data_IF_149313463906
#
_entry.id   IF_149313463906
#
_cell.length_a   1.000
_cell.length_b   1.000
_cell.length_c   1.000
_cell.angle_alpha   90.00
_cell.angle_beta   90.00
_cell.angle_gamma   90.00
#
_symmetry.space_group_name_H-M   'P 1'
#
loop_
_entity.id
_entity.type
_entity.pdbx_description
1 polymer ?
#
# COMPACT_ATOMS: atom_id res chain seq x y z
N UNK A 1 -45.03 -37.41 -18.44
CA UNK A 1 -43.78 -36.66 -17.53
C UNK A 1 -42.41 -36.42 -17.74
N UNK A 2 -42.59 -35.04 -18.16
CA UNK A 2 -41.51 -34.58 -18.85
C UNK A 2 -39.63 -34.86 -17.75
N UNK A 3 -38.70 -35.05 -18.41
CA UNK A 3 -37.71 -34.78 -17.30
C UNK A 3 -37.18 -33.73 -16.33
N UNK A 4 -37.62 -32.70 -16.48
CA UNK A 4 -37.86 -31.74 -15.63
C UNK A 4 -38.90 -32.03 -14.62
N UNK A 5 -40.46 -32.46 -14.78
CA UNK A 5 -40.65 -32.96 -13.61
C UNK A 5 -40.38 -33.90 -12.42
N UNK A 6 -39.58 -34.67 -13.14
CA UNK A 6 -38.59 -35.89 -12.38
C UNK A 6 -37.57 -35.33 -11.55
N UNK A 7 -37.14 -34.56 -12.24
CA UNK A 7 -35.69 -33.40 -11.83
C UNK A 7 -36.12 -32.49 -10.57
N UNK A 8 -37.19 -31.86 -10.88
CA UNK A 8 -38.03 -31.27 -9.38
C UNK A 8 -38.05 -32.06 -8.50
N UNK A 9 -38.97 -33.08 -8.64
CA UNK A 9 -39.22 -34.00 -7.49
C UNK A 9 -38.46 -34.57 -6.50
N UNK A 10 -36.89 -35.15 -7.14
CA UNK A 10 -35.60 -35.82 -6.39
C UNK A 10 -34.63 -35.44 -5.93
N UNK A 11 -34.29 -33.88 -6.72
CA UNK A 11 -33.33 -33.19 -6.30
C UNK A 11 -33.38 -31.86 -5.52
N UNK A 12 -33.53 -32.39 -4.26
CA UNK A 12 -33.69 -31.07 -3.48
C UNK A 12 -32.31 -30.40 -3.94
N UNK A 13 -30.95 -30.55 -3.83
CA UNK A 13 -30.02 -29.73 -4.16
C UNK A 13 -29.77 -29.03 -5.29
N UNK A 14 -31.04 -29.27 -6.29
CA UNK A 14 -31.08 -28.65 -7.40
C UNK A 14 -32.00 -27.40 -7.02
N UNK A 15 -32.77 -27.34 -6.52
CA UNK A 15 -33.48 -26.42 -6.23
C UNK A 15 -33.35 -25.25 -5.74
N UNK A 16 -32.14 -26.20 -4.24
CA UNK A 16 -31.42 -25.08 -3.41
C UNK A 16 -30.01 -24.07 -4.42
N UNK A 17 -29.65 -24.40 -5.30
CA UNK A 17 -29.02 -23.59 -6.31
C UNK A 17 -29.78 -22.97 -7.03
N UNK A 18 -30.98 -23.24 -7.56
CA UNK A 18 -31.75 -22.36 -8.32
C UNK A 18 -32.37 -20.88 -7.65
N UNK A 19 -32.59 -21.51 -6.33
CA UNK A 19 -33.15 -20.43 -5.59
C UNK A 19 -32.15 -19.38 -5.36
N UNK A 20 -30.70 -20.33 -5.18
CA UNK A 20 -29.63 -19.18 -4.53
C UNK A 20 -29.02 -17.85 -6.12
N UNK A 21 -29.24 -18.56 -7.18
CA UNK A 21 -28.89 -17.69 -8.05
C UNK A 21 -29.31 -16.44 -7.89
N UNK A 22 -30.41 -16.00 -7.70
CA UNK A 22 -31.22 -14.49 -7.51
C UNK A 22 -30.52 -13.93 -6.21
N UNK A 23 -29.84 -14.83 -5.31
CA UNK A 23 -29.21 -13.93 -4.30
C UNK A 23 -28.07 -13.86 -4.12
N UNK A 24 -27.04 -14.82 -5.05
CA UNK A 24 -26.05 -14.40 -5.56
C UNK A 24 -25.71 -13.56 -6.51
N UNK A 25 -26.63 -13.75 -7.84
CA UNK A 25 -27.03 -12.28 -8.40
C UNK A 25 -27.22 -11.26 -7.84
N UNK A 26 -27.87 -10.64 -6.73
CA UNK A 26 -27.76 -9.25 -5.88
C UNK A 26 -26.60 -9.61 -5.29
N UNK A 27 -25.77 -9.92 -5.02
CA UNK A 27 -24.69 -9.90 -4.15
C UNK A 27 -23.37 -9.22 -4.92
N UNK A 28 -23.71 -10.27 -5.92
CA UNK A 28 -22.39 -9.81 -7.12
C UNK A 28 -22.83 -8.19 -7.74
N UNK A 29 -23.97 -8.10 -7.47
CA UNK A 29 -24.40 -6.31 -8.33
C UNK A 29 -23.90 -5.42 -6.87
N UNK A 30 -24.31 -6.05 -6.02
CA UNK A 30 -24.07 -5.04 -4.59
C UNK A 30 -22.12 -5.01 -4.36
N UNK A 31 -21.36 -6.05 -4.58
CA UNK A 31 -19.88 -6.09 -3.92
C UNK A 31 -19.52 -7.09 -5.30
N UNK A 32 -19.38 -5.93 -6.44
CA UNK A 32 -18.82 -6.86 -7.90
C UNK A 32 -17.57 -7.00 -7.42
N UNK A 33 -17.15 -8.33 -7.70
CA UNK A 33 -15.70 -8.98 -7.78
C UNK A 33 -15.07 -7.91 -9.10
N UNK A 34 -13.60 -7.97 -8.14
CA UNK A 34 -13.14 -6.92 -9.27
C UNK A 34 -12.28 -7.78 -10.47
N UNK A 35 -12.36 -9.04 -10.09
CA UNK A 35 -12.36 -10.17 -12.21
C UNK A 35 -12.97 -10.08 -13.00
N UNK A 36 -14.65 -9.33 -12.34
CA UNK A 36 -15.54 -9.06 -13.45
C UNK A 36 -15.38 -8.27 -13.81
N UNK A 37 -15.54 -6.88 -13.41
CA UNK A 37 -15.33 -5.71 -14.37
C UNK A 37 -13.92 -4.94 -15.30
N UNK A 38 -13.36 -6.27 -14.60
CA UNK A 38 -12.35 -6.56 -16.39
C UNK A 38 -12.30 -7.25 -16.96
N UNK A 39 -13.18 -8.73 -17.25
CA UNK A 39 -13.74 -9.39 -17.92
C UNK A 39 -15.06 -8.57 -18.79
N UNK A 40 -16.08 -7.92 -18.32
CA UNK A 40 -17.01 -7.28 -18.99
C UNK A 40 -16.77 -6.01 -18.58
N UNK A 41 -16.25 -5.06 -19.35
CA UNK A 41 -16.00 -3.61 -19.07
C UNK A 41 -17.25 -3.03 -19.30
N UNK A 42 -18.40 -3.73 -20.15
CA UNK A 42 -19.64 -2.74 -19.77
C UNK A 42 -20.35 -3.10 -18.90
N UNK A 43 -19.99 -3.74 -17.69
CA UNK A 43 -20.95 -3.87 -17.11
C UNK A 43 -19.95 -2.54 -15.46
N UNK A 44 -19.47 -2.09 -15.81
CA UNK A 44 -18.71 -0.64 -15.54
C UNK A 44 -19.88 0.44 -15.03
N UNK A 45 -20.66 0.50 -15.78
CA UNK A 45 -21.16 2.00 -15.60
C UNK A 45 -22.80 1.26 -14.66
N UNK A 46 -23.37 0.34 -14.73
CA UNK A 46 -23.95 -0.65 -13.94
C UNK A 46 -23.47 -0.48 -12.66
N UNK A 47 -22.38 -0.99 -12.30
CA UNK A 47 -22.01 -0.77 -11.08
C UNK A 47 -21.58 0.67 -10.24
N UNK A 48 -21.02 1.03 -11.54
CA UNK A 48 -21.03 2.61 -11.10
C UNK A 48 -22.11 3.53 -10.05
N UNK A 49 -23.51 3.27 -11.27
CA UNK A 49 -25.10 3.83 -11.05
C UNK A 49 -25.00 3.15 -9.22
N UNK A 50 -24.64 1.89 -9.15
CA UNK A 50 -25.26 1.18 -8.00
C UNK A 50 -24.24 1.47 -6.61
N UNK A 51 -23.15 1.89 -6.91
CA UNK A 51 -22.17 2.11 -6.02
C UNK A 51 -22.54 3.79 -5.28
N UNK A 52 -23.18 5.00 -6.57
CA UNK A 52 -22.87 5.78 -6.28
C UNK A 52 -24.75 6.01 -5.55
N UNK A 53 -25.82 5.28 -6.01
CA UNK A 53 -26.99 5.16 -5.05
C UNK A 53 -26.98 4.64 -4.29
N UNK A 54 -25.70 3.73 -3.16
CA UNK A 54 -25.08 3.52 -2.27
C UNK A 54 -24.60 4.02 -1.27
N UNK A 55 -24.28 5.55 -2.15
CA UNK A 55 -23.57 6.48 -1.55
C UNK A 55 -21.77 5.90 -1.49
N UNK A 56 -21.49 4.90 -1.71
CA UNK A 56 -19.55 4.65 -2.46
C UNK A 56 -19.22 4.59 -3.27
N UNK A 57 -19.35 5.77 -3.73
CA UNK A 57 -18.33 6.64 -4.82
C UNK A 57 -17.32 7.04 -4.13
N UNK A 58 -15.53 6.41 -4.61
CA UNK A 58 -14.37 7.35 -4.57
C UNK A 58 -14.69 8.60 -4.94
N UNK A 59 -13.91 9.65 -4.32
CA UNK A 59 -14.32 10.75 -4.39
C UNK A 59 -14.15 11.28 -5.93
N UNK A 60 -14.46 12.01 -7.60
CA UNK A 60 -14.01 12.46 -7.86
C UNK A 60 -12.67 13.45 -7.81
N UNK A 61 -11.78 12.80 -8.76
CA UNK A 61 -10.48 13.53 -8.78
C UNK A 61 -10.93 14.63 -9.63
N UNK A 62 -10.49 15.66 -8.89
CA UNK A 62 -10.57 17.42 -9.44
C UNK A 62 -10.21 17.63 -10.86
N UNK A 63 -10.90 18.04 -12.04
CA UNK A 63 -9.88 18.44 -13.35
C UNK A 63 -9.04 19.09 -13.19
N UNK A 64 -8.04 18.42 -13.84
CA UNK A 64 -6.68 18.83 -14.42
C UNK A 64 -7.10 20.02 -15.18
N UNK A 65 -6.87 20.99 -14.71
CA UNK A 65 -6.43 22.48 -15.58
C UNK A 65 -4.93 22.14 -16.09
N UNK A 66 -4.54 21.76 -17.25
CA UNK A 66 -3.64 22.13 -17.73
C UNK A 66 -3.53 22.96 -18.60
N UNK A 67 -2.26 23.95 -18.43
CA UNK A 67 -2.20 25.27 -19.26
C UNK A 67 -2.25 25.80 -21.01
N UNK A 68 -2.94 26.37 -21.14
CA UNK A 68 -2.64 26.81 -22.66
C UNK A 68 -2.42 28.27 -22.30
N UNK A 69 -1.17 29.13 -22.38
CA UNK A 69 -0.94 30.22 -22.60
C UNK A 69 0.09 30.34 -23.73
N UNK A 70 -0.03 31.08 -24.73
CA UNK A 70 0.59 31.64 -25.39
C UNK A 70 1.56 32.73 -25.03
N UNK A 71 3.02 32.36 -26.25
CA UNK A 71 4.38 33.10 -25.30
C UNK A 71 4.18 34.55 -26.47
N UNK A 72 3.40 35.57 -25.99
CA UNK A 72 3.66 36.97 -26.20
C UNK A 72 2.90 38.21 -24.91
N UNK A 73 3.24 38.46 -24.21
CA UNK A 73 2.35 39.40 -23.05
C UNK A 73 3.71 39.99 -22.61
N UNK A 74 3.52 41.46 -22.29
CA UNK A 74 4.25 42.17 -21.97
C UNK A 74 4.01 41.74 -19.48
N UNK A 75 4.89 41.69 -19.25
CA UNK A 75 4.94 42.15 -17.77
C UNK A 75 3.92 43.45 -16.88
N UNK A 76 2.89 42.89 -16.48
CA UNK A 76 2.34 44.20 -15.90
C UNK A 76 2.59 44.75 -14.43
N UNK A 77 2.97 46.19 -14.09
CA UNK A 77 3.55 46.66 -13.16
C UNK A 77 3.16 46.72 -11.47
N UNK A 78 4.07 46.66 -10.81
CA UNK A 78 3.59 46.15 -9.89
C UNK A 78 2.91 47.40 -8.82
N UNK A 79 1.85 46.99 -8.45
CA UNK A 79 0.86 47.24 -7.21
C UNK A 79 0.54 47.35 -5.96
N UNK A 80 1.24 48.32 -5.57
CA UNK A 80 1.47 48.84 -4.14
C UNK A 80 0.34 49.24 -3.40
N UNK A 81 -0.05 48.43 -2.39
CA UNK A 81 -1.25 48.66 -0.60
C UNK A 81 -2.76 48.18 -1.04
N UNK A 82 -2.49 48.14 0.41
CA UNK A 82 -3.81 47.38 1.34
C UNK A 82 -5.26 46.80 0.85
N UNK A 83 -5.63 46.00 2.05
CA UNK A 83 -5.28 44.93 2.98
C UNK A 83 -6.62 44.14 2.95
N UNK A 84 -6.25 42.92 3.48
CA UNK A 84 -7.46 42.12 4.08
C UNK A 84 -8.97 41.98 3.76
N UNK A 85 -9.39 40.41 3.81
CA UNK A 85 -10.69 40.20 3.58
C UNK A 85 -11.01 39.03 2.74
N UNK A 86 -11.07 38.02 3.93
CA UNK A 86 -11.55 36.47 2.94
C UNK A 86 -10.68 35.23 1.93
N UNK A 87 -10.08 34.73 3.51
CA UNK A 87 -9.42 33.67 3.07
C UNK A 87 -10.28 32.82 2.67
N UNK A 88 -10.98 31.97 1.71
CA UNK A 88 -11.27 31.15 1.30
C UNK A 88 -10.72 30.14 0.92
N UNK A 89 -11.16 29.38 2.60
CA UNK A 89 -10.23 27.98 2.85
C UNK A 89 -10.55 27.16 1.44
N UNK A 90 -9.69 26.90 0.48
CA UNK A 90 -9.79 26.03 -0.62
C UNK A 90 -9.96 24.57 0.75
N UNK A 91 -11.04 23.39 0.33
CA UNK A 91 -10.43 22.02 1.28
C UNK A 91 -9.05 22.02 1.14
N UNK A 92 -8.14 21.83 2.52
CA UNK A 92 -6.94 21.47 2.73
C UNK A 92 -6.78 20.13 2.24
N UNK A 93 -6.00 19.95 1.21
CA UNK A 93 -5.35 19.08 0.74
C UNK A 93 -4.03 18.70 1.87
N UNK A 94 -3.59 17.21 1.66
CA UNK A 94 -3.00 16.70 2.30
C UNK A 94 -1.48 17.62 2.23
N UNK A 95 -1.00 17.48 3.47
CA UNK A 95 0.00 18.35 3.89
C UNK A 95 1.33 17.80 3.63
N UNK A 96 2.22 17.80 2.31
CA UNK A 96 3.11 17.79 2.04
C UNK A 96 4.11 17.84 2.02
N UNK A 97 5.62 17.47 2.95
CA UNK A 97 6.94 18.19 3.82
C UNK A 97 7.58 16.87 2.77
N UNK A 98 8.72 17.67 2.54
CA UNK A 98 9.63 16.64 1.50
C UNK A 98 11.11 16.93 2.46
N UNK A 99 11.51 16.04 3.49
CA UNK A 99 12.49 16.36 3.91
C UNK A 99 14.07 16.24 3.37
N UNK A 100 15.30 16.99 3.56
CA UNK A 100 16.52 16.61 3.28
C UNK A 100 16.89 14.99 2.56
N UNK A 101 17.25 14.66 1.55
CA UNK A 101 17.17 13.09 1.43
C UNK A 101 18.68 12.89 2.11
N UNK A 102 19.39 13.35 2.70
CA UNK A 102 20.98 13.35 2.76
C UNK A 102 20.63 13.01 4.26
N UNK A 103 19.26 12.85 5.08
CA UNK A 103 19.53 12.72 6.70
C UNK A 103 19.50 11.04 6.71
N UNK A 104 20.57 10.45 7.23
CA UNK A 104 20.07 9.32 7.55
C UNK A 104 19.68 8.47 8.72
N UNK A 105 18.35 7.51 8.87
CA UNK A 105 18.09 6.64 9.39
C UNK A 105 18.00 5.58 9.46
N UNK A 106 18.12 4.83 10.45
CA UNK A 106 18.40 3.32 11.00
C UNK A 106 17.97 3.21 12.00
N UNK A 107 17.67 1.59 12.63
CA UNK A 107 17.37 0.91 13.34
C UNK A 107 16.34 1.78 13.96
N UNK A 108 15.63 2.65 14.68
CA UNK A 108 13.97 2.70 15.28
C UNK A 108 14.14 4.02 14.73
N UNK A 109 12.79 4.86 14.52
CA UNK A 109 12.54 5.93 14.65
C UNK A 109 11.31 6.94 14.63
N UNK A 110 10.54 7.38 15.45
CA UNK A 110 9.19 8.06 15.83
C UNK A 110 8.36 7.97 14.37
N UNK A 111 7.30 7.54 14.55
CA UNK A 111 6.71 7.80 13.70
C UNK A 111 5.42 7.82 14.59
N UNK A 112 4.43 8.84 13.86
CA UNK A 112 2.78 9.23 14.47
C UNK A 112 2.35 8.64 16.34
N UNK A 113 3.39 8.85 16.75
CA UNK A 113 3.17 8.85 18.32
C UNK A 113 3.70 7.48 19.02
N UNK A 114 4.42 7.20 18.05
CA UNK A 114 4.49 5.20 18.27
C UNK A 114 6.07 4.97 17.73
N UNK A 115 6.90 4.19 17.25
CA UNK A 115 8.04 3.47 16.75
C UNK A 115 7.82 2.86 15.73
N UNK A 116 8.62 3.23 14.60
CA UNK A 116 8.66 2.59 13.90
C UNK A 116 9.93 1.63 13.21
N UNK A 117 10.40 0.63 13.27
CA UNK A 117 11.45 -0.05 13.33
C UNK A 117 11.94 -0.11 11.70
N UNK A 118 13.26 0.42 11.53
CA UNK A 118 13.69 0.38 10.23
C UNK A 118 14.48 -1.10 10.01
N UNK A 119 14.64 -1.80 8.89
CA UNK A 119 15.24 -2.88 8.52
C UNK A 119 16.51 -2.04 8.54
N UNK A 120 17.76 -2.99 8.13
CA UNK A 120 19.30 -2.62 8.83
C UNK A 120 19.67 -2.31 6.76
N UNK A 121 20.52 -0.92 7.55
CA UNK A 121 21.18 0.36 6.01
C UNK A 121 21.08 1.27 6.46
N UNK A 122 21.18 2.08 5.90
CA UNK A 122 21.01 3.92 5.86
C UNK A 122 19.36 3.88 5.33
N UNK A 123 18.58 4.55 5.55
CA UNK A 123 17.63 5.02 5.12
C UNK A 123 16.98 6.52 4.94
N UNK A 124 16.81 7.10 3.42
CA UNK A 124 16.63 8.55 3.85
C UNK A 124 15.39 8.98 3.50
N UNK A 125 15.06 9.80 4.13
CA UNK A 125 13.38 10.55 4.34
C UNK A 125 13.02 10.71 2.72
N UNK A 126 12.33 10.11 1.77
CA UNK A 126 11.57 10.68 0.73
C UNK A 126 10.08 11.88 0.93
N UNK A 127 9.31 11.47 1.61
CA UNK A 127 8.14 12.68 1.79
C UNK A 127 7.70 11.64 2.84
N UNK A 128 6.61 13.15 3.41
CA UNK A 128 5.96 12.69 4.71
C UNK A 128 4.65 13.72 4.19
N UNK A 129 3.99 12.68 4.06
CA UNK A 129 2.26 13.56 4.37
C UNK A 129 1.34 13.54 5.45
N UNK A 130 0.74 13.71 5.16
CA UNK A 130 -0.71 13.90 6.31
C UNK A 130 -1.98 14.40 5.89
N UNK A 131 -2.65 13.40 6.09
CA UNK A 131 -4.03 13.74 5.42
C UNK A 131 -5.22 13.11 6.29
N UNK A 132 -6.31 13.19 5.52
CA UNK A 132 -7.65 13.62 6.02
C UNK A 132 -8.14 14.34 6.71
N UNK A 133 -9.71 15.08 6.81
CA UNK A 133 -9.85 16.17 7.68
C UNK A 133 -9.10 16.94 8.52
N UNK A 134 -8.38 16.34 9.59
CA UNK A 134 -7.71 17.05 10.75
C UNK A 134 -6.32 16.38 10.53
N UNK A 135 -5.68 15.92 9.36
CA UNK A 135 -4.58 15.12 9.56
C UNK A 135 -5.03 14.13 10.14
N UNK A 136 -5.56 13.13 10.34
CA UNK A 136 -5.85 12.08 11.25
C UNK A 136 -4.48 11.20 10.75
N UNK A 137 -4.24 10.86 9.63
CA UNK A 137 -3.29 9.96 8.95
C UNK A 137 -2.14 10.61 8.32
N UNK A 138 -0.79 10.09 8.79
CA UNK A 138 0.44 10.07 8.91
C UNK A 138 1.07 9.83 7.89
N UNK A 139 1.73 9.68 6.52
CA UNK A 139 2.82 9.05 5.92
C UNK A 139 4.04 9.52 5.70
N UNK A 140 5.10 7.99 5.50
CA UNK A 140 6.22 8.51 5.73
C UNK A 140 6.75 7.32 4.31
N UNK A 141 7.43 8.16 3.58
CA UNK A 141 8.29 7.27 2.24
C UNK A 141 9.50 7.32 2.99
N UNK A 142 10.41 6.63 3.09
CA UNK A 142 11.69 6.14 2.97
C UNK A 142 12.18 5.35 1.72
N UNK A 143 13.92 5.98 1.37
CA UNK A 143 14.20 5.12 0.66
C UNK A 143 15.80 4.53 1.11
N UNK A 144 16.21 2.90 1.30
CA UNK A 144 17.43 2.69 1.10
C UNK A 144 18.17 2.48 -0.45
N UNK A 145 19.52 3.07 -0.76
CA UNK A 145 19.88 3.18 -1.75
C UNK A 145 21.57 2.76 -1.39
N UNK A 146 22.09 1.67 -2.15
CA UNK A 146 23.51 1.13 -2.37
C UNK A 146 24.14 1.17 -3.92
N UNK A 147 25.26 1.36 -3.96
CA UNK A 147 25.81 2.08 -5.44
C UNK A 147 25.23 2.93 -6.31
N UNK A 148 24.25 3.21 -5.81
CA UNK A 148 23.45 4.47 -6.58
C UNK A 148 22.45 3.95 -7.43
N UNK A 149 22.08 2.75 -6.48
CA UNK A 149 20.56 1.88 -6.98
C UNK A 149 19.57 1.91 -5.78
N UNK A 150 18.52 2.24 -5.89
CA UNK A 150 17.57 1.60 -4.85
C UNK A 150 17.06 0.45 -4.53
N UNK A 151 17.92 -0.22 -3.22
CA UNK A 151 17.58 -1.94 -2.29
C UNK A 151 16.45 -1.65 -1.77
N UNK A 152 16.05 -0.41 -0.92
CA UNK A 152 14.74 -1.02 -0.93
C UNK A 152 13.66 0.46 -0.33
N UNK A 153 12.40 0.24 -0.47
CA UNK A 153 11.90 1.48 -0.05
C UNK A 153 10.57 1.40 0.75
N UNK A 154 10.54 2.32 1.86
CA UNK A 154 9.57 1.94 3.04
C UNK A 154 8.01 3.16 2.47
N UNK A 155 6.87 2.84 2.80
CA UNK A 155 5.45 3.02 3.20
C UNK A 155 5.19 3.12 4.32
N UNK A 156 5.47 3.80 5.02
CA UNK A 156 4.50 3.82 6.19
C UNK A 156 3.01 4.49 6.78
N UNK A 157 2.08 4.24 7.18
CA UNK A 157 1.33 4.69 7.39
C UNK A 157 0.61 4.51 8.75
N UNK A 158 0.42 5.57 9.55
CA UNK A 158 -0.15 5.06 10.49
C UNK A 158 -1.25 6.52 11.12
N UNK A 159 -2.45 6.14 12.06
CA UNK A 159 -3.14 7.08 12.57
C UNK A 159 -2.12 7.86 13.47
N UNK A 160 -2.61 9.03 13.52
CA UNK A 160 -2.37 10.28 14.81
C UNK A 160 -3.67 9.92 15.63
N UNK A 161 -4.98 9.92 15.32
CA UNK A 161 -6.33 9.75 15.61
C UNK A 161 -6.96 8.26 15.50
N UNK A 162 -7.81 8.39 15.95
CA UNK A 162 -8.90 7.10 15.99
C UNK A 162 -9.74 7.45 14.15
N UNK A 163 -9.58 6.53 13.38
CA UNK A 163 -10.27 6.09 12.06
C UNK A 163 -11.58 5.50 12.00
N UNK A 164 -12.52 6.03 11.49
CA UNK A 164 -13.55 4.81 10.81
C UNK A 164 -13.28 3.47 10.66
N UNK A 165 -13.90 2.47 10.97
CA UNK A 165 -13.64 1.28 10.88
C UNK A 165 -13.78 0.74 9.47
N UNK A 166 -14.08 1.30 8.31
CA UNK A 166 -14.38 1.23 7.15
C UNK A 166 -12.54 1.31 6.41
N UNK A 167 -11.98 1.82 7.19
CA UNK A 167 -10.34 1.97 6.84
C UNK A 167 -10.11 0.80 7.44
N UNK A 168 -10.39 0.16 7.88
CA UNK A 168 -9.90 -1.26 8.63
C UNK A 168 -9.96 -2.49 7.77
N UNK A 169 -11.21 -2.45 7.00
CA UNK A 169 -11.60 -3.04 5.94
C UNK A 169 -11.04 -2.80 4.66
N UNK A 170 -10.71 -1.99 4.12
CA UNK A 170 -9.85 -1.83 2.76
C UNK A 170 -8.63 -2.28 3.54
N UNK A 171 -7.57 -1.97 4.32
CA UNK A 171 -6.42 -2.62 4.84
C UNK A 171 -6.84 -4.30 4.75
N UNK A 172 -7.80 -4.66 5.38
CA UNK A 172 -7.75 -6.36 5.17
C UNK A 172 -7.94 -7.28 3.54
N UNK A 173 -8.11 -6.37 2.92
CA UNK A 173 -7.99 -7.15 1.80
C UNK A 173 -6.78 -7.62 0.43
N UNK A 174 -5.49 -6.09 1.39
CA UNK A 174 -4.57 -7.03 0.65
C UNK A 174 -4.36 -8.40 1.47
N UNK A 175 -4.57 -8.85 2.43
CA UNK A 175 -4.23 -9.87 3.25
C UNK A 175 -4.83 -11.60 2.09
N UNK A 176 -6.37 -11.11 1.44
CA UNK A 176 -7.14 -12.34 1.37
C UNK A 176 -6.49 -12.15 -0.20
N UNK A 177 -5.60 -11.79 -1.16
CA UNK A 177 -5.38 -11.34 -2.49
C UNK A 177 -4.32 -13.04 -2.88
N UNK A 178 -5.35 -13.35 -3.63
CA UNK A 178 -5.14 -15.22 -4.34
C UNK A 178 -3.30 -15.20 -5.03
N UNK A 179 -3.53 -13.98 -5.41
CA UNK A 179 -1.82 -13.62 -6.18
C UNK A 179 -0.10 -13.34 -5.37
N UNK A 180 -0.91 -13.45 -3.53
CA UNK A 180 0.48 -13.41 -3.07
C UNK A 180 1.05 -14.19 -2.89
N UNK A 181 2.07 -14.34 -2.72
CA UNK A 181 3.05 -15.37 -2.57
C UNK A 181 3.12 -16.26 -1.12
N UNK A 182 2.51 -15.29 -0.42
CA UNK A 182 2.32 -15.87 1.12
C UNK A 182 1.43 -14.50 1.76
N UNK A 183 0.67 -15.02 2.07
CA UNK A 183 -0.48 -14.05 2.94
C UNK A 183 -0.68 -15.14 4.47
N UNK A 184 -0.67 -14.17 5.69
CA UNK A 184 -0.79 -14.61 6.85
C UNK A 184 -1.66 -13.83 8.24
N UNK A 185 -2.76 -13.85 8.30
CA UNK A 185 -3.68 -13.93 9.35
C UNK A 185 -3.26 -13.75 10.31
N UNK A 186 -2.99 -12.91 11.52
CA UNK A 186 -2.12 -13.57 12.40
C UNK A 186 -3.19 -13.64 13.96
N UNK A 187 -3.89 -14.67 14.28
CA UNK A 187 -4.27 -14.69 15.59
C UNK A 187 -4.59 -13.34 17.14
N UNK A 188 -5.45 -12.69 17.08
CA UNK A 188 -5.00 -11.93 17.77
C UNK A 188 -6.32 -11.85 19.14
N UNK A 189 -5.86 -10.88 19.73
CA UNK A 189 -7.18 -10.58 20.60
C UNK A 189 -8.06 -10.01 20.14
N UNK A 190 -9.59 -10.11 21.08
CA UNK A 190 -10.63 -9.65 20.42
C UNK A 190 -10.68 -7.74 20.21
N UNK A 191 -11.14 -7.85 19.14
CA UNK A 191 -10.97 -6.20 18.91
C UNK A 191 -9.27 -5.79 18.05
N UNK A 192 -8.65 -6.74 17.86
CA UNK A 192 -7.55 -6.41 17.11
C UNK A 192 -7.11 -7.48 15.90
N UNK A 193 -6.72 -6.74 14.74
CA UNK A 193 -6.64 -7.42 13.20
C UNK A 193 -4.85 -7.12 13.00
N UNK A 194 -4.59 -8.12 13.01
CA UNK A 194 -3.52 -8.14 11.93
C UNK A 194 -3.37 -9.26 10.92
N UNK A 195 -2.63 -8.76 9.94
CA UNK A 195 -2.22 -9.92 8.90
C UNK A 195 -0.86 -9.19 8.03
N UNK A 196 -0.25 -9.94 7.38
CA UNK A 196 1.01 -9.24 6.62
C UNK A 196 1.06 -10.45 5.03
N UNK A 197 1.50 -9.85 4.48
CA UNK A 197 1.67 -10.39 3.04
C UNK A 197 2.70 -10.10 2.42
N UNK A 198 2.90 -10.95 1.12
CA UNK A 198 4.40 -10.77 0.39
C UNK A 198 3.36 -11.01 -0.93
N UNK A 199 4.04 -10.58 -1.92
CA UNK A 199 3.55 -10.32 -3.58
C UNK A 199 4.79 -9.56 -4.74
N UNK A 200 4.72 -9.11 -5.24
CA UNK A 200 5.70 -7.92 -6.03
C UNK A 200 4.85 -7.20 -6.81
N UNK A 201 5.88 -5.74 -7.08
CA UNK A 201 5.14 -5.18 -8.14
C UNK A 201 6.05 -5.08 -8.72
N UNK A 202 5.77 -4.62 -10.83
CA UNK A 202 6.90 -4.43 -11.72
C UNK A 202 6.02 -2.73 -11.74
N UNK A 203 7.17 -1.60 -11.81
CA UNK A 203 7.59 -0.10 -12.32
C UNK A 203 7.25 0.12 -13.43
N UNK A 204 6.74 -0.52 -14.32
CA UNK A 204 6.69 0.11 -15.86
C UNK A 204 5.44 0.81 -16.10
N UNK A 205 5.04 1.72 -16.51
CA UNK A 205 4.20 2.45 -16.89
C UNK A 205 2.67 2.56 -17.00
N UNK A 206 2.67 2.09 -15.35
CA UNK A 206 1.13 2.08 -14.82
C UNK A 206 1.79 2.79 -13.14
N UNK A 207 0.53 3.17 -12.33
CA UNK A 207 0.86 3.71 -11.54
C UNK A 207 0.93 2.82 -10.53
N UNK A 208 2.08 2.96 -9.50
CA UNK A 208 2.28 1.84 -8.19
C UNK A 208 0.96 1.62 -7.22
N UNK A 209 0.53 2.34 -6.95
CA UNK A 209 -0.74 2.81 -6.48
C UNK A 209 -1.38 4.03 -6.52
N UNK A 210 -3.17 3.98 -6.98
CA UNK A 210 -3.63 5.22 -7.31
C UNK A 210 -3.59 6.02 -5.68
N UNK A 211 -3.12 5.97 -4.64
CA UNK A 211 -2.17 7.17 -3.97
C UNK A 211 -1.59 7.77 -3.85
N UNK A 212 -1.74 9.43 -4.30
CA UNK A 212 -0.98 10.26 -4.49
C UNK A 212 0.25 10.98 -3.64
N UNK A 213 -0.06 10.42 -2.16
CA UNK A 213 1.58 9.79 -1.78
C UNK A 213 2.64 9.33 -2.35
N UNK A 214 2.07 8.38 -2.32
CA UNK A 214 3.49 6.96 -3.17
C UNK A 214 3.36 7.70 -4.53
N UNK A 215 2.90 7.92 -5.17
CA UNK A 215 2.85 8.42 -6.88
C UNK A 215 4.02 9.74 -6.85
N UNK A 216 3.54 10.72 -5.61
CA UNK A 216 4.71 11.75 -5.72
C UNK A 216 6.19 11.42 -5.34
N UNK A 217 6.07 10.27 -4.24
CA UNK A 217 7.60 10.13 -3.39
C UNK A 217 8.62 9.13 -4.77
N UNK A 218 7.59 8.39 -5.18
CA UNK A 218 8.38 7.76 -6.36
C UNK A 218 8.76 8.66 -7.42
N UNK A 219 7.66 9.62 -8.21
CA UNK A 219 8.31 10.81 -8.98
C UNK A 219 9.56 11.70 -8.15
N UNK A 220 9.34 11.96 -7.27
CA UNK A 220 10.31 12.72 -6.75
C UNK A 220 12.01 12.05 -6.58
N UNK A 221 11.91 10.62 -5.95
CA UNK A 221 12.78 9.50 -6.36
C UNK A 221 13.68 9.56 -8.01
N UNK A 222 12.55 9.65 -8.72
CA UNK A 222 12.86 9.62 -9.95
C UNK A 222 13.84 10.65 -10.49
N UNK A 223 12.92 11.65 -10.03
CA UNK A 223 13.54 13.27 -10.18
C UNK A 223 15.15 13.52 -9.35
N UNK A 224 15.27 12.80 -8.31
CA UNK A 224 16.54 13.20 -7.74
C UNK A 224 17.43 12.20 -8.09
N UNK A 225 17.44 11.06 -9.35
CA UNK A 225 18.30 10.20 -10.29
C UNK A 225 17.97 9.26 -9.42
N UNK A 226 17.76 8.59 -8.71
CA UNK A 226 17.69 7.30 -7.66
C UNK A 226 16.73 6.13 -8.74
N UNK A 227 17.71 5.15 -9.32
CA UNK A 227 17.61 4.07 -10.31
C UNK A 227 16.69 3.32 -9.17
N UNK A 228 14.87 3.10 -9.63
CA UNK A 228 14.40 2.05 -9.25
C UNK A 228 14.24 0.64 -9.98
N UNK A 229 14.63 -0.68 -9.35
CA UNK A 229 14.34 -1.86 -9.98
C UNK A 229 12.97 -1.59 -10.54
N UNK A 230 13.27 -2.91 -11.98
CA UNK A 230 12.00 -3.15 -12.63
C UNK A 230 11.10 -3.93 -11.87
N UNK A 231 11.42 -4.65 -11.12
CA UNK A 231 10.59 -5.73 -9.84
C UNK A 231 11.32 -5.38 -8.77
N UNK A 232 9.90 -5.00 -7.85
CA UNK A 232 10.52 -4.86 -6.46
C UNK A 232 9.48 -5.80 -6.13
N UNK A 233 10.13 -6.82 -4.91
CA UNK A 233 9.26 -7.70 -3.85
C UNK A 233 8.34 -6.91 -2.94
N UNK A 234 7.26 -6.58 -2.66
CA UNK A 234 6.44 -5.78 -1.55
C UNK A 234 6.19 -7.26 -0.50
N UNK A 235 6.62 -6.44 0.82
CA UNK A 235 6.58 -7.02 1.77
C UNK A 235 5.11 -6.00 2.84
N UNK A 236 3.88 -6.60 3.12
CA UNK A 236 3.32 -5.60 3.67
C UNK A 236 2.81 -6.23 4.88
N UNK A 237 2.45 -5.11 6.46
CA UNK A 237 2.49 -5.65 7.44
C UNK A 237 0.72 -4.75 7.35
N UNK A 238 -0.34 -5.24 8.18
CA UNK A 238 -1.23 -4.18 8.12
C UNK A 238 -1.91 -4.64 10.12
N UNK A 239 -2.20 -3.42 10.45
CA UNK A 239 -2.27 -3.60 12.34
C UNK A 239 -3.45 -2.77 12.18
N UNK A 240 -4.34 -3.41 13.12
CA UNK A 240 -5.28 -2.06 13.48
C UNK A 240 -5.75 -2.77 14.78
N UNK A 241 -6.25 -1.85 15.73
CA UNK A 241 -7.03 -2.03 16.98
C UNK A 241 -8.03 -1.25 17.28
N UNK A 242 -9.04 -1.79 17.98
CA UNK A 242 -10.14 -0.84 18.20
C UNK A 242 -10.15 0.33 19.38
N UNK A 243 -9.91 1.68 18.93
CA UNK A 243 -10.22 2.73 19.89
C UNK A 243 -11.58 2.97 20.62
N UNK A 244 -11.41 3.44 21.51
CA UNK A 244 -12.16 4.00 23.06
C UNK A 244 -13.37 4.62 22.46
N UNK A 245 -13.19 5.13 21.07
CA UNK A 245 -14.92 5.88 20.48
C UNK A 245 -15.20 5.15 19.10
N UNK A 246 -15.43 4.07 19.07
CA UNK A 246 -15.44 3.10 18.25
C UNK A 246 -15.16 3.09 16.85
N UNK A 247 -13.77 3.71 16.93
CA UNK A 247 -12.84 3.87 15.38
C UNK A 247 -11.95 2.63 16.17
N UNK A 248 -10.72 3.04 14.91
CA UNK A 248 -9.81 2.03 15.43
C UNK A 248 -8.33 3.06 15.19
N UNK A 249 -7.24 2.94 15.72
CA UNK A 249 -5.92 2.89 15.50
C UNK A 249 -5.26 2.11 14.83
N UNK A 250 -4.24 2.71 13.56
CA UNK A 250 -3.92 1.76 12.38
C UNK A 250 -2.72 2.01 11.77
N UNK A 251 -1.62 0.92 11.92
CA UNK A 251 -0.31 0.73 11.13
C UNK A 251 -0.38 0.25 10.09
N UNK A 252 -0.19 0.48 8.96
CA UNK A 252 0.24 -0.01 7.54
C UNK A 252 1.59 0.45 7.28
N UNK A 253 2.72 -0.67 6.90
CA UNK A 253 3.63 -0.52 6.69
C UNK A 253 4.34 -1.91 5.61
N UNK A 254 4.24 -0.69 4.48
CA UNK A 254 5.07 -1.51 2.49
C UNK A 254 6.14 -1.23 2.89
N UNK A 255 6.68 -2.39 2.70
CA UNK A 255 8.01 -2.13 2.11
C UNK A 255 8.71 -2.95 0.90
N UNK A 256 9.36 -2.46 -0.05
CA UNK A 256 9.68 -2.88 -1.23
C UNK A 256 10.89 -3.42 -1.14
N UNK A 257 11.22 -4.51 -1.82
CA UNK A 257 12.58 -4.95 -1.55
C UNK A 257 13.06 -5.01 -3.07
N UNK A 258 14.43 -4.68 -3.26
CA UNK A 258 15.25 -5.37 -4.75
C UNK A 258 15.39 -6.45 -4.62
N UNK A 259 15.25 -7.10 -5.45
CA UNK A 259 15.76 -8.48 -5.60
C UNK A 259 17.17 -8.61 -6.46
N UNK A 260 17.05 -7.22 -7.51
CA UNK A 260 18.38 -7.14 -7.95
C UNK A 260 19.75 -7.71 -7.37
N UNK A 261 20.85 -8.11 -7.95
CA UNK A 261 22.16 -8.23 -7.44
C UNK A 261 22.27 -7.15 -7.03
N UNK A 262 23.11 -6.94 -5.69
CA UNK A 262 23.77 -5.59 -4.97
C UNK A 262 24.17 -4.29 -5.83
N UNK A 263 24.27 -3.24 -5.65
CA UNK A 263 24.58 -2.10 -6.89
C UNK A 263 24.50 -2.41 -8.21
N UNK A 264 23.34 -3.16 -8.65
CA UNK A 264 23.04 -3.20 -10.00
C UNK A 264 21.37 -3.46 -10.20
N UNK A 265 20.92 -3.25 -11.32
CA UNK A 265 19.60 -3.28 -12.06
C UNK A 265 19.18 -4.90 -12.18
N UNK A 266 20.32 -5.98 -12.12
CA UNK A 266 20.38 -7.22 -12.72
C UNK A 266 19.60 -8.14 -11.79
N UNK A 267 18.49 -8.46 -12.44
CA UNK A 267 17.26 -9.42 -12.23
C UNK A 267 17.49 -10.90 -11.76
N UNK A 268 17.29 -11.49 -10.88
CA UNK A 268 17.47 -13.14 -10.81
C UNK A 268 16.49 -13.82 -11.32
N UNK A 269 15.23 -13.01 -12.50
CA UNK A 269 14.54 -13.51 -13.05
C UNK A 269 13.88 -12.36 -14.20
N UNK A 270 13.62 -12.74 -15.50
CA UNK A 270 12.68 -11.88 -15.80
C UNK A 270 11.57 -11.66 -15.46
N UNK A 271 10.88 -10.32 -15.97
CA UNK A 271 9.75 -9.60 -14.53
C UNK A 271 7.84 -10.68 -14.87
N UNK A 272 8.57 -10.71 -16.09
CA UNK A 272 7.24 -11.79 -16.15
C UNK A 272 7.30 -13.19 -15.52
N UNK A 273 8.34 -13.72 -15.17
CA UNK A 273 8.24 -14.78 -14.44
C UNK A 273 8.18 -14.83 -12.49
N UNK A 274 7.57 -13.49 -12.39
CA UNK A 274 7.78 -13.51 -11.04
C UNK A 274 6.16 -13.43 -10.72
N UNK A 275 5.13 -13.87 -11.17
CA UNK A 275 4.22 -14.79 -10.77
C UNK A 275 4.14 -15.40 -10.25
N UNK A 276 3.32 -15.60 -8.83
CA UNK A 276 3.34 -17.06 -7.72
C UNK A 276 3.54 -18.12 -8.55
N UNK A 277 2.67 -18.84 -9.71
CA UNK A 277 2.76 -19.55 -10.75
C UNK A 277 3.49 -19.92 -11.21
N UNK A 278 4.78 -18.78 -11.31
CA UNK A 278 6.30 -19.20 -12.75
C UNK A 278 7.25 -19.44 -11.82
N UNK A 279 7.34 -19.10 -10.43
CA UNK A 279 8.44 -19.04 -9.46
C UNK A 279 9.51 -20.28 -8.96
N UNK A 280 8.36 -21.40 -9.35
CA UNK A 280 9.23 -22.48 -8.79
C UNK A 280 10.06 -23.04 -10.40
N UNK A 281 9.73 -22.65 -11.37
CA UNK A 281 10.76 -22.61 -12.33
C UNK A 281 12.22 -21.61 -12.59
N UNK A 282 11.93 -20.52 -11.59
CA UNK A 282 13.08 -20.08 -11.06
C UNK A 282 13.69 -19.80 -9.78
N UNK A 283 14.70 -20.84 -9.65
CA UNK A 283 15.04 -20.63 -8.17
C UNK A 283 16.15 -19.33 -7.90
N UNK A 284 16.43 -18.49 -8.52
CA UNK A 284 16.47 -16.94 -8.15
C UNK A 284 15.64 -16.61 -7.20
N UNK A 285 14.71 -16.56 -8.29
CA UNK A 285 13.50 -15.91 -7.46
C UNK A 285 12.64 -16.27 -6.17
N UNK A 286 12.57 -17.52 -6.58
CA UNK A 286 11.59 -18.34 -5.73
C UNK A 286 12.73 -18.52 -4.09
N UNK A 287 13.89 -18.72 -3.91
CA UNK A 287 14.87 -18.24 -3.19
C UNK A 287 15.01 -16.95 -2.61
N UNK A 288 14.87 -15.54 -3.43
CA UNK A 288 14.53 -14.34 -2.67
C UNK A 288 13.45 -14.25 -1.87
N UNK A 289 11.79 -14.59 -2.74
CA UNK A 289 10.51 -14.93 -1.69
C UNK A 289 10.49 -15.23 -0.79
N UNK A 290 11.10 -16.66 -0.98
CA UNK A 290 11.70 -17.41 0.48
C UNK A 290 11.86 -16.70 1.66
N UNK A 291 13.20 -16.29 1.69
CA UNK A 291 14.20 -15.49 2.27
C UNK A 291 13.01 -14.23 3.07
N UNK A 292 12.44 -13.91 1.71
CA UNK A 292 11.64 -12.47 2.33
C UNK A 292 10.76 -12.62 3.42
N UNK A 293 9.85 -14.04 2.91
CA UNK A 293 8.78 -14.24 3.63
C UNK A 293 9.02 -15.12 5.23
N UNK A 294 10.49 -15.29 5.10
CA UNK A 294 10.63 -16.10 6.52
C UNK A 294 11.30 -14.88 7.41
N UNK A 295 12.03 -13.92 6.94
CA UNK A 295 12.24 -12.83 7.29
C UNK A 295 10.75 -11.89 7.99
N UNK A 296 9.90 -11.64 7.23
CA UNK A 296 8.92 -10.58 7.27
C UNK A 296 7.86 -11.58 8.57
N UNK A 297 7.68 -12.88 8.54
CA UNK A 297 7.36 -13.81 9.99
C UNK A 297 7.79 -13.11 11.29
N UNK A 298 9.31 -13.21 11.07
CA UNK A 298 9.79 -12.35 12.24
C UNK A 298 9.50 -11.12 12.58
N UNK A 299 9.61 -10.27 11.88
CA UNK A 299 9.32 -8.58 11.25
C UNK A 299 8.15 -8.17 11.72
N UNK A 300 7.50 -8.94 11.61
CA UNK A 300 6.30 -8.58 12.41
C UNK A 300 5.96 -8.47 13.48
N UNK A 301 6.80 -8.94 14.59
CA UNK A 301 7.03 -9.00 16.00
C UNK A 301 7.92 -7.67 16.37
N UNK A 302 8.68 -7.10 15.28
CA UNK A 302 9.06 -5.42 16.07
C UNK A 302 8.49 -4.88 15.64
N UNK A 303 7.59 -4.91 14.24
CA UNK A 303 6.43 -3.77 13.99
C UNK A 303 5.03 -3.93 15.08
N UNK A 304 5.27 -5.00 15.86
CA UNK A 304 4.07 -4.98 16.65
C UNK A 304 4.50 -4.30 17.81
N UNK A 305 5.98 -4.45 18.28
CA UNK A 305 6.30 -4.10 19.27
C UNK A 305 6.53 -2.42 19.33
N UNK A 306 6.89 -2.09 17.78
CA UNK A 306 6.91 -0.18 17.84
C UNK A 306 5.78 0.28 17.81
N UNK A 307 4.41 -0.19 17.70
CA UNK A 307 2.89 0.16 17.24
C UNK A 307 2.61 0.30 18.46
N UNK A 308 3.11 -0.45 19.96
CA UNK A 308 2.70 -0.37 21.01
C UNK A 308 3.76 0.30 21.76
N UNK A 309 4.75 0.95 21.51
CA UNK A 309 6.04 1.71 22.22
C UNK A 309 6.82 0.91 22.85
N UNK A 310 7.01 -0.43 22.96
CA UNK A 310 7.80 -1.42 23.54
C UNK A 310 9.42 -2.07 23.06
N UNK A 311 9.49 -1.23 21.51
CA UNK A 311 10.55 -1.13 20.82
C UNK A 311 11.70 0.45 21.05
N UNK A 312 13.04 -0.46 22.12
CA UNK A 312 14.14 0.62 22.00
C UNK A 312 14.91 0.36 20.89
N UNK A 313 15.11 1.41 20.38
CA UNK A 313 16.53 1.51 19.36
C UNK A 313 17.76 0.68 19.80
N UNK A 314 18.29 -0.05 18.59
CA UNK A 314 19.63 -1.01 19.45
C UNK A 314 19.30 -1.78 19.89
N UNK A 315 18.09 -2.56 20.42
CA UNK A 315 17.92 -3.68 21.14
C UNK A 315 18.39 -4.72 20.52
N UNK A 316 19.24 -5.85 21.11
CA UNK A 316 19.53 -6.92 20.37
C UNK A 316 18.69 -7.51 19.49
N UNK A 317 17.10 -7.73 19.68
CA UNK A 317 16.52 -8.54 18.59
C UNK A 317 15.83 -7.32 17.88
N UNK A 318 16.47 -6.59 17.45
CA UNK A 318 16.00 -5.70 16.34
C UNK A 318 16.92 -5.43 15.59
N UNK A 319 17.97 -5.84 16.21
CA UNK A 319 19.57 -5.86 15.61
C UNK A 319 19.40 -7.20 14.95
N UNK A 320 19.03 -8.15 15.22
CA UNK A 320 19.09 -9.55 14.40
C UNK A 320 17.75 -9.51 13.42
N UNK A 321 16.47 -9.22 14.05
CA UNK A 321 15.36 -9.46 13.23
C UNK A 321 15.38 -8.44 11.80
N UNK A 322 16.41 -7.04 11.51
CA UNK A 322 16.30 -6.01 10.56
C UNK A 322 16.88 -6.60 9.63
N UNK A 323 17.56 -7.56 9.38
CA UNK A 323 18.26 -8.32 8.48
C UNK A 323 17.37 -8.43 7.12
N UNK A 324 16.99 -7.70 5.92
CA UNK A 324 16.08 -8.58 5.39
C UNK A 324 17.33 -9.04 4.24
N UNK A 325 16.48 -9.70 3.22
CA UNK A 325 16.73 -10.05 2.09
C UNK A 325 17.79 -8.99 1.10
N UNK A 326 17.30 -7.90 0.94
CA UNK A 326 18.00 -6.78 0.15
C UNK A 326 19.10 -6.15 1.12
N UNK A 327 19.52 -6.49 1.91
CA UNK A 327 19.77 -5.30 3.40
C UNK A 327 21.83 -6.19 2.64
N UNK A 328 22.68 -4.94 2.94
CA UNK A 328 23.47 -5.43 2.81
C UNK A 328 24.35 -5.16 4.29
N UNK A 329 25.55 -5.98 4.98
CA UNK A 329 26.19 -6.25 5.85
C UNK A 329 27.27 -4.72 5.51
N UNK A 330 27.60 -4.17 6.87
CA UNK A 330 28.98 -3.41 6.63
C UNK A 330 30.08 -4.13 6.71
N UNK A 331 30.93 -3.77 5.49
CA UNK A 331 32.19 -4.96 5.26
C UNK A 331 31.96 -6.07 4.57
N UNK A 332 31.12 -6.21 3.86
CA UNK A 332 30.49 -7.04 2.44
C UNK A 332 30.66 -6.36 1.32
#
# INVERSE_FOLDING_TARGET
MSAASRLWHRAPIWRAMLYSIPIFTALTLLYPPAYLTRAVPALRPVFDRINHALGRNPSPAAPTSAPDAPPDAPPPPPAEGAPDGGSQQAPAGPQLAAPPITSDLGGAIPFAGRILPLPAGTWHPVLTTQSGPHGELLSNVLVRAEGGVVTGVIIARASTQSLPLSTVDSMNNGCHDDRNYLSKIVPSASKVMECWFTSHVQIEGQPLSDSVDIQTAFNRLHVLGFPIPYVMLVATWNYAEAATDRGANIENVTILLSPARKGTMTLPAPPEQWLKQALPQNPGAERFVNAANGWMDGWTTMLRRGFHGDLTNGSPDLVRASRDPASVLPGE
#
